data_IF_167778740243
#
_entry.id   IF_167778740243
#
_cell.length_a   1.000
_cell.length_b   1.000
_cell.length_c   1.000
_cell.angle_alpha   90.00
_cell.angle_beta   90.00
_cell.angle_gamma   90.00
#
_symmetry.space_group_name_H-M   'P 1'
#
loop_
_entity.id
_entity.type
_entity.pdbx_description
1 polymer ?
#
# COMPACT_ATOMS: atom_id res chain seq x y z
N UNK A 1 58.50 9.95 -11.29
CA UNK A 1 57.06 9.14 -10.76
C UNK A 1 57.24 7.89 -10.85
N UNK A 2 57.50 7.42 -9.18
CA UNK A 2 58.12 5.59 -9.17
C UNK A 2 56.67 5.06 -9.36
N UNK A 3 56.66 4.02 -9.55
CA UNK A 3 55.37 2.90 -9.61
C UNK A 3 54.83 2.94 -7.92
N UNK A 4 55.74 3.25 -7.22
CA UNK A 4 55.04 3.20 -5.58
C UNK A 4 54.04 4.08 -5.57
N UNK A 5 54.53 5.81 -6.32
CA UNK A 5 53.20 6.53 -5.88
C UNK A 5 52.40 6.25 -6.41
N UNK A 6 52.13 5.72 -7.58
CA UNK A 6 51.20 5.87 -8.50
C UNK A 6 50.37 4.94 -7.99
N UNK A 7 50.64 3.71 -7.42
CA UNK A 7 49.83 2.76 -6.56
C UNK A 7 49.20 3.70 -5.06
N UNK A 8 49.93 3.78 -4.79
CA UNK A 8 49.68 4.55 -3.54
C UNK A 8 48.23 6.09 -3.60
N UNK A 9 48.68 6.64 -4.96
CA UNK A 9 47.64 7.72 -5.26
C UNK A 9 46.31 7.28 -5.76
N UNK A 10 46.88 5.90 -6.21
CA UNK A 10 45.47 5.02 -6.96
C UNK A 10 44.98 4.28 -5.59
N UNK A 11 45.39 3.76 -4.90
CA UNK A 11 44.78 3.42 -3.55
C UNK A 11 43.52 4.55 -3.11
N UNK A 12 44.30 5.64 -3.03
CA UNK A 12 43.54 6.95 -2.15
C UNK A 12 41.96 6.77 -2.81
N UNK A 13 42.87 6.86 -4.61
CA UNK A 13 41.96 7.69 -5.43
C UNK A 13 40.14 6.78 -5.53
N UNK A 14 40.92 5.43 -5.35
CA UNK A 14 39.49 3.83 -5.20
C UNK A 14 39.00 4.23 -3.99
N UNK A 15 39.67 4.24 -2.84
CA UNK A 15 39.27 4.45 -1.87
C UNK A 15 37.81 5.46 -0.94
N UNK A 16 38.32 6.29 -1.74
CA UNK A 16 37.50 8.05 -2.09
C UNK A 16 36.27 7.46 -2.55
N UNK A 17 36.59 6.91 -4.05
CA UNK A 17 35.19 6.37 -4.94
C UNK A 17 34.40 5.04 -4.26
N UNK A 18 35.01 4.89 -3.09
CA UNK A 18 34.15 3.91 -2.73
C UNK A 18 33.18 4.17 -1.40
N UNK A 19 33.70 5.28 -0.71
CA UNK A 19 33.24 5.96 0.11
C UNK A 19 32.03 6.55 -0.30
N UNK A 20 32.55 7.38 -1.70
CA UNK A 20 31.17 7.88 -2.65
C UNK A 20 30.13 7.16 -2.55
N UNK A 21 30.63 6.32 -3.57
CA UNK A 21 29.48 4.97 -3.85
C UNK A 21 28.66 4.37 -2.98
N UNK A 22 29.00 4.06 -1.71
CA UNK A 22 28.69 3.64 -0.22
C UNK A 22 27.48 5.12 0.17
N UNK A 23 27.43 6.71 0.24
CA UNK A 23 26.98 7.30 0.38
C UNK A 23 25.61 7.52 -0.81
N UNK A 24 26.05 7.68 -2.24
CA UNK A 24 25.21 7.54 -3.03
C UNK A 24 23.71 6.46 -2.92
N UNK A 25 24.50 5.08 -2.83
CA UNK A 25 23.82 3.54 -2.15
C UNK A 25 22.66 4.25 -0.94
N UNK A 26 23.27 4.72 -0.18
CA UNK A 26 22.50 5.09 0.75
C UNK A 26 21.53 6.15 0.65
N UNK A 27 21.99 7.56 0.09
CA UNK A 27 20.84 8.38 -0.37
C UNK A 27 19.74 7.71 -1.10
N UNK A 28 20.03 6.73 -2.20
CA UNK A 28 19.01 6.05 -3.34
C UNK A 28 18.45 4.86 -2.59
N UNK A 29 18.81 4.15 -1.52
CA UNK A 29 17.78 3.60 -0.38
C UNK A 29 16.93 4.46 0.35
N UNK A 30 17.30 5.58 0.34
CA UNK A 30 16.40 6.35 1.60
C UNK A 30 15.27 6.90 0.46
N UNK A 31 15.54 7.92 -0.84
CA UNK A 31 14.53 8.04 -1.47
C UNK A 31 13.88 7.05 -1.94
N UNK A 32 13.98 5.75 -2.69
CA UNK A 32 12.96 4.88 -3.14
C UNK A 32 12.19 4.36 -1.44
N UNK A 33 12.71 4.50 -0.41
CA UNK A 33 11.81 4.17 0.91
C UNK A 33 10.58 5.52 0.58
N UNK A 34 11.20 6.36 0.70
CA UNK A 34 10.34 7.39 0.67
C UNK A 34 9.04 7.74 -0.82
N UNK A 35 9.62 7.58 -1.53
CA UNK A 35 8.92 7.37 -2.46
C UNK A 35 7.70 6.06 -2.59
N UNK A 36 7.83 4.82 -2.41
CA UNK A 36 7.32 3.70 -2.13
C UNK A 36 6.61 4.14 -1.02
N UNK A 37 6.19 4.88 0.12
CA UNK A 37 5.69 5.40 1.07
C UNK A 37 4.71 5.90 0.77
N UNK A 38 4.68 7.24 -0.07
CA UNK A 38 4.19 8.49 -0.44
C UNK A 38 3.21 7.39 -2.13
N UNK A 39 4.08 6.74 -2.64
CA UNK A 39 3.06 5.97 -3.44
C UNK A 39 1.83 5.22 -3.06
N UNK A 40 2.49 3.95 -1.63
CA UNK A 40 0.99 3.71 -1.04
C UNK A 40 0.12 4.55 -0.64
N UNK A 41 0.61 5.77 0.01
CA UNK A 41 -0.18 7.24 0.81
C UNK A 41 -1.24 7.35 -0.52
N UNK A 42 -0.96 7.58 -1.80
CA UNK A 42 -1.70 8.25 -2.95
C UNK A 42 -2.32 7.37 -3.46
N UNK A 43 -2.04 5.91 -3.37
CA UNK A 43 -2.79 5.28 -4.04
C UNK A 43 -4.18 4.98 -2.57
N UNK A 44 -3.87 5.19 -1.65
CA UNK A 44 -4.94 4.69 -0.53
C UNK A 44 -5.86 5.81 -1.01
N UNK A 45 -5.35 6.87 -1.00
CA UNK A 45 -6.67 8.39 -0.98
C UNK A 45 -6.76 8.64 -2.57
N UNK A 46 -6.17 7.83 -3.20
CA UNK A 46 -7.34 7.74 -4.72
C UNK A 46 -8.52 6.23 -4.43
N UNK A 47 -7.85 5.72 -3.83
CA UNK A 47 -9.01 4.44 -3.28
C UNK A 47 -10.60 4.50 -2.56
N UNK A 48 -9.98 5.81 -1.77
CA UNK A 48 -11.05 6.42 -0.83
C UNK A 48 -12.19 7.67 -1.58
N UNK A 49 -11.17 8.27 -2.72
CA UNK A 49 -11.80 9.41 -3.33
C UNK A 49 -12.52 8.41 -4.36
N UNK A 50 -12.27 7.12 -4.88
CA UNK A 50 -13.06 6.56 -5.95
C UNK A 50 -14.48 6.11 -5.39
N UNK A 51 -14.18 5.18 -4.64
CA UNK A 51 -15.19 4.78 -3.14
C UNK A 51 -16.46 5.97 -3.14
N UNK A 52 -15.89 6.80 -2.18
CA UNK A 52 -16.64 8.03 -1.85
C UNK A 52 -17.11 9.06 -2.69
N UNK A 53 -16.84 9.28 -3.76
CA UNK A 53 -17.36 9.84 -4.76
C UNK A 53 -18.03 8.92 -5.42
N UNK A 54 -17.83 7.85 -6.15
CA UNK A 54 -18.76 6.71 -6.34
C UNK A 54 -20.18 6.58 -5.55
N UNK A 55 -20.10 6.59 -4.18
CA UNK A 55 -20.97 6.35 -3.39
C UNK A 55 -21.83 7.40 -3.71
N UNK A 56 -21.52 8.88 -3.64
CA UNK A 56 -22.55 10.58 -3.83
C UNK A 56 -22.99 10.65 -5.37
N UNK A 57 -22.27 10.02 -6.29
CA UNK A 57 -22.57 10.20 -7.47
C UNK A 57 -23.76 9.18 -8.36
N UNK A 58 -23.38 8.10 -8.18
CA UNK A 58 -23.79 6.58 -8.40
C UNK A 58 -25.33 6.00 -6.99
N UNK A 59 -25.82 6.24 -7.60
CA UNK A 59 -27.15 5.94 -6.96
C UNK A 59 -27.54 4.02 -7.19
N UNK A 60 -27.07 3.89 -7.96
CA UNK A 60 -27.29 2.11 -8.26
C UNK A 60 -26.25 1.59 -7.64
N UNK A 61 -25.03 2.15 -7.66
CA UNK A 61 -24.24 1.50 -6.77
C UNK A 61 -23.87 1.66 -5.16
N UNK A 62 -24.18 2.70 -5.01
CA UNK A 62 -25.00 3.29 -3.66
C UNK A 62 -26.10 2.07 -2.77
N UNK A 63 -27.08 2.14 -3.75
CA UNK A 63 -27.63 1.19 -3.03
C UNK A 63 -27.52 -0.35 -3.46
N UNK A 64 -26.98 -0.44 -4.00
CA UNK A 64 -26.20 -1.94 -4.07
C UNK A 64 -25.63 -2.23 -3.09
N UNK A 65 -24.21 -1.45 -2.44
CA UNK A 65 -23.33 -1.37 -1.85
C UNK A 65 -23.73 -1.20 -0.24
N UNK A 66 -25.21 -0.76 -0.05
CA UNK A 66 -25.82 -0.76 1.20
C UNK A 66 -26.73 -1.78 1.34
N UNK A 67 -27.23 -2.54 0.14
CA UNK A 67 -27.88 -4.05 -0.01
C UNK A 67 -26.52 -4.96 0.76
N UNK A 68 -25.38 -4.87 0.23
CA UNK A 68 -24.47 -6.14 0.97
C UNK A 68 -24.73 -6.21 2.03
N UNK A 69 -25.17 -4.94 3.00
CA UNK A 69 -24.04 -5.14 4.45
C UNK A 69 -25.87 -5.59 5.63
N UNK A 70 -27.17 -5.09 4.61
CA UNK A 70 -28.52 -5.35 4.94
C UNK A 70 -29.53 -6.55 4.02
N UNK A 71 -28.56 -7.22 3.20
CA UNK A 71 -29.52 -7.95 2.48
C UNK A 71 -29.36 -9.23 1.28
N UNK A 72 -27.87 -9.20 1.86
CA UNK A 72 -27.36 -10.07 1.73
C UNK A 72 -27.36 -11.69 0.83
N UNK A 73 -28.01 -12.19 1.99
CA UNK A 73 -28.78 -13.07 1.98
C UNK A 73 -29.98 -13.60 0.64
N UNK A 74 -30.17 -12.82 0.23
CA UNK A 74 -31.22 -12.35 -0.99
C UNK A 74 -30.38 -12.19 -2.39
N UNK A 75 -29.50 -12.31 -2.09
CA UNK A 75 -28.79 -11.48 -3.17
C UNK A 75 -28.40 -12.54 -4.59
N UNK A 76 -28.67 -12.76 -5.48
CA UNK A 76 -28.41 -13.52 -6.47
C UNK A 76 -27.32 -13.72 -6.64
N UNK A 77 -26.65 -14.99 -7.38
CA UNK A 77 -25.63 -15.05 -7.67
C UNK A 77 -24.64 -14.08 -8.50
N UNK A 78 -25.03 -13.66 -9.49
CA UNK A 78 -24.32 -12.40 -9.68
C UNK A 78 -23.93 -10.97 -8.73
N UNK A 79 -25.16 -10.62 -8.48
CA UNK A 79 -24.59 -9.77 -7.06
C UNK A 79 -23.72 -10.43 -6.03
N UNK A 80 -23.88 -11.67 -5.56
CA UNK A 80 -22.45 -12.23 -4.94
C UNK A 80 -21.15 -11.91 -5.53
N UNK A 81 -21.21 -12.18 -6.83
CA UNK A 81 -20.02 -12.15 -7.40
C UNK A 81 -19.58 -10.95 -7.49
N UNK A 82 -20.51 -9.88 -7.88
CA UNK A 82 -20.47 -8.25 -7.69
C UNK A 82 -19.71 -7.68 -6.59
N UNK A 83 -20.70 -8.18 -5.45
CA UNK A 83 -19.95 -8.28 -3.89
C UNK A 83 -18.41 -8.82 -3.79
N UNK A 84 -17.91 -9.61 -4.00
CA UNK A 84 -16.99 -10.41 -3.97
C UNK A 84 -15.47 -9.97 -4.63
N UNK A 85 -15.97 -9.43 -5.62
CA UNK A 85 -15.33 -8.41 -6.72
C UNK A 85 -14.79 -6.88 -5.59
N UNK A 86 -15.94 -6.24 -5.22
CA UNK A 86 -15.75 -4.94 -4.70
C UNK A 86 -15.16 -5.68 -3.12
N UNK A 87 -15.14 -6.56 -2.69
CA UNK A 87 -14.80 -7.16 -1.35
C UNK A 87 -13.24 -7.48 -1.86
N UNK A 88 -12.68 -8.24 -2.51
CA UNK A 88 -11.51 -8.16 -2.85
C UNK A 88 -10.21 -6.69 -2.86
N UNK A 89 -10.97 -5.87 -3.84
CA UNK A 89 -10.76 -4.78 -3.90
C UNK A 89 -10.44 -4.14 -2.71
N UNK A 90 -11.29 -4.21 -1.98
CA UNK A 90 -10.82 -3.49 -0.49
C UNK A 90 -10.04 -3.83 0.49
N UNK A 91 -10.21 -5.50 0.25
CA UNK A 91 -8.59 -6.76 1.26
C UNK A 91 -7.26 -6.27 0.70
N UNK A 92 -6.98 -6.21 -1.24
CA UNK A 92 -6.48 -5.92 -1.32
C UNK A 92 -5.32 -4.86 -0.54
N UNK A 93 -6.19 -3.51 -0.43
CA UNK A 93 -5.23 -2.87 -0.27
C UNK A 93 -4.75 -3.07 1.29
N UNK A 94 -6.17 -3.36 2.54
CA UNK A 94 -5.93 -3.67 3.73
C UNK A 94 -4.50 -4.90 3.84
N UNK A 95 -4.25 -5.55 2.99
CA UNK A 95 -3.05 -6.01 3.00
C UNK A 95 -1.54 -5.43 2.29
N UNK A 96 -1.90 -4.53 1.50
CA UNK A 96 -0.67 -3.80 0.66
C UNK A 96 -0.52 -3.08 2.17
N UNK A 97 -1.08 -2.06 3.05
CA UNK A 97 -1.26 -1.52 4.48
C UNK A 97 -0.53 -2.43 5.27
N UNK A 98 -0.96 -3.36 5.46
CA UNK A 98 -0.35 -4.76 6.31
C UNK A 98 1.15 -4.78 6.34
N UNK A 99 1.00 -5.22 4.94
CA UNK A 99 2.55 -5.21 4.72
C UNK A 99 3.79 -4.28 4.83
N UNK A 100 3.45 -3.22 4.67
CA UNK A 100 3.38 -2.09 4.84
C UNK A 100 4.13 -1.49 6.56
N UNK A 101 3.33 -2.15 7.43
CA UNK A 101 3.60 -1.70 9.05
C UNK A 101 4.26 -2.78 9.45
N UNK A 102 4.29 -4.26 8.62
CA UNK A 102 5.31 -4.92 9.26
C UNK A 102 6.61 -4.78 8.69
N UNK A 103 6.69 -3.88 7.68
CA UNK A 103 8.21 -3.25 7.16
C UNK A 103 8.69 -1.52 7.68
N UNK A 104 7.88 -1.55 8.46
CA UNK A 104 8.34 -0.30 9.34
C UNK A 104 7.77 0.75 8.49
N UNK A 105 7.18 1.00 7.58
CA UNK A 105 6.57 2.05 6.88
C UNK A 105 5.24 2.65 6.97
N UNK A 106 4.82 1.82 8.19
CA UNK A 106 3.26 2.92 8.42
C UNK A 106 3.77 3.19 9.89
N UNK A 107 3.13 4.37 10.43
CA UNK A 107 3.03 4.92 12.14
C UNK A 107 2.18 3.72 12.66
N UNK A 108 2.17 3.72 13.68
CA UNK A 108 1.83 3.42 14.98
C UNK A 108 0.14 3.81 14.58
N UNK A 109 -0.01 5.11 14.82
CA UNK A 109 -1.53 5.64 14.33
C UNK A 109 -1.99 5.46 13.04
N UNK A 110 -1.37 5.21 12.13
CA UNK A 110 -1.97 4.71 11.01
C UNK A 110 -2.48 2.92 11.23
N UNK A 111 -1.24 2.36 12.19
CA UNK A 111 -2.03 1.00 12.53
C UNK A 111 -3.07 0.68 12.92
N UNK A 112 -3.76 1.68 14.08
CA UNK A 112 -4.73 1.94 14.67
C UNK A 112 -6.21 1.92 13.32
N UNK A 113 -5.61 2.84 12.46
CA UNK A 113 -6.88 3.03 11.45
C UNK A 113 -6.64 1.89 10.60
N UNK A 114 -5.71 1.09 10.38
CA UNK A 114 -5.62 -0.36 9.67
C UNK A 114 -6.35 -1.49 10.26
N UNK A 115 -6.23 -1.44 11.73
CA UNK A 115 -6.50 -2.35 12.65
C UNK A 115 -7.99 -2.02 12.48
N UNK A 116 -8.96 -1.00 12.74
CA UNK A 116 -10.16 -0.84 12.55
C UNK A 116 -11.25 -1.30 11.02
N UNK A 117 -10.37 -0.79 9.99
CA UNK A 117 -10.49 -1.41 8.61
C UNK A 117 -11.09 -2.66 8.32
N UNK A 118 -9.43 -3.67 8.94
CA UNK A 118 -9.48 -5.09 9.03
C UNK A 118 -10.70 -5.73 9.87
N UNK A 119 -11.06 -5.03 10.47
CA UNK A 119 -12.04 -5.81 11.76
C UNK A 119 -13.47 -5.20 11.29
N UNK A 120 -13.09 -4.34 10.65
CA UNK A 120 -14.89 -3.96 10.13
C UNK A 120 -14.79 -4.85 8.64
N UNK A 121 -13.78 -5.40 7.93
CA UNK A 121 -13.94 -5.86 6.67
C UNK A 121 -14.44 -7.31 7.19
N UNK A 122 -13.60 -7.98 7.98
CA UNK A 122 -13.77 -8.88 8.43
C UNK A 122 -15.44 -9.05 9.07
N UNK A 123 -15.94 -8.24 9.15
CA UNK A 123 -17.58 -8.74 9.40
C UNK A 123 -18.16 -8.37 8.54
N UNK A 124 -17.75 -7.98 7.16
CA UNK A 124 -18.96 -7.78 5.94
C UNK A 124 -19.21 -9.38 5.19
N UNK A 125 -20.77 -9.24 5.16
CA UNK A 125 -21.43 -10.33 4.51
C UNK A 125 -20.31 -11.16 3.12
N UNK A 126 -20.10 -10.31 2.40
CA UNK A 126 -19.31 -10.22 1.15
C UNK A 126 -17.54 -11.01 1.53
N UNK A 127 -17.15 -10.82 2.67
CA UNK A 127 -15.79 -11.30 2.79
C UNK A 127 -16.34 -12.47 3.95
N UNK A 128 -16.92 -12.48 4.79
CA UNK A 128 -17.18 -13.46 5.73
C UNK A 128 -17.98 -15.22 5.09
N UNK A 129 -18.51 -14.80 4.58
CA UNK A 129 -19.99 -15.70 3.82
C UNK A 129 -19.00 -16.20 2.55
N UNK A 130 -17.95 -15.11 2.24
CA UNK A 130 -18.13 -16.08 0.91
C UNK A 130 -16.92 -17.25 0.66
#
# INVERSE_FOLDING_TARGET
MNLEEVYFITQIGVGIAIIVSIVFVALELRQNSYLLRKSMADNRVQRINWLFETLVTDNEFRNFHQRIDNDYDNFTDDEKYRAMCLGIRSLRSMLDELGAYFEGQISKEEWVSLEWNMKYAARRPNIHKA
#
